data_IF_833004254959
#
_entry.id   IF_833004254959
#
_cell.length_a   1.000
_cell.length_b   1.000
_cell.length_c   1.000
_cell.angle_alpha   90.00
_cell.angle_beta   90.00
_cell.angle_gamma   90.00
#
_symmetry.space_group_name_H-M   'P 1'
#
loop_
_entity.id
_entity.type
_entity.pdbx_description
1 polymer ?
#
# COMPACT_ATOMS: atom_id res chain seq x y z
N UNK A 1 1.14 -16.92 28.30
CA UNK A 1 2.65 -16.55 26.98
C UNK A 1 2.13 -16.01 26.20
N UNK A 2 2.20 -14.30 26.18
CA UNK A 2 2.11 -13.56 24.58
C UNK A 2 2.78 -13.94 24.30
N UNK A 3 3.52 -14.31 22.80
CA UNK A 3 3.91 -14.08 22.42
C UNK A 3 3.84 -12.71 21.15
N UNK A 4 4.81 -12.02 21.73
CA UNK A 4 5.42 -10.77 21.56
C UNK A 4 5.57 -11.11 19.82
N UNK A 5 4.06 -10.85 19.02
CA UNK A 5 4.56 -10.98 17.52
C UNK A 5 4.88 -9.37 16.87
N UNK A 6 6.71 -9.79 16.84
CA UNK A 6 7.19 -8.58 16.08
C UNK A 6 6.27 -8.47 14.77
N UNK A 7 5.44 -7.04 14.47
CA UNK A 7 4.72 -6.45 13.87
C UNK A 7 5.57 -6.11 12.43
N UNK A 8 5.58 -6.89 11.46
CA UNK A 8 6.43 -6.51 10.40
C UNK A 8 6.47 -5.58 9.69
N UNK A 9 7.00 -4.06 10.03
CA UNK A 9 6.75 -2.71 9.54
C UNK A 9 7.43 -2.45 8.37
N UNK A 10 6.88 -2.44 6.97
CA UNK A 10 7.43 -2.21 6.04
C UNK A 10 7.96 -0.83 6.09
N UNK A 11 9.71 -0.87 5.16
CA UNK A 11 10.18 0.85 5.55
C UNK A 11 10.18 0.93 4.43
N UNK A 12 9.87 2.70 4.14
CA UNK A 12 10.04 3.15 2.55
C UNK A 12 11.21 4.07 2.67
N UNK A 13 11.51 3.95 1.51
CA UNK A 13 13.13 4.77 1.33
C UNK A 13 12.28 6.15 0.47
N UNK A 14 11.81 7.05 1.49
CA UNK A 14 11.34 8.16 1.19
C UNK A 14 11.96 9.11 0.40
N UNK A 15 13.52 9.33 0.20
CA UNK A 15 13.87 10.09 -0.75
C UNK A 15 13.92 10.13 -2.21
N UNK A 16 13.75 8.47 -2.34
CA UNK A 16 13.89 7.97 -3.68
C UNK A 16 11.77 7.99 -4.14
N UNK A 17 11.28 8.07 -2.80
CA UNK A 17 9.78 7.63 -3.45
C UNK A 17 8.99 8.43 -3.19
N UNK A 18 8.72 9.26 -3.39
CA UNK A 18 7.91 10.47 -2.99
C UNK A 18 6.54 10.53 -3.30
N UNK A 19 6.34 10.05 -4.30
CA UNK A 19 4.85 9.95 -5.04
C UNK A 19 4.43 8.13 -4.23
N UNK A 20 4.90 7.51 -3.84
CA UNK A 20 4.68 6.24 -3.15
C UNK A 20 4.08 6.78 -1.53
N UNK A 21 5.06 7.94 -1.17
CA UNK A 21 4.62 8.26 -0.26
C UNK A 21 3.08 9.32 0.09
N UNK A 22 2.94 9.80 -0.66
CA UNK A 22 1.85 10.65 -0.98
C UNK A 22 0.73 9.85 -1.36
N UNK A 23 1.06 9.02 -2.40
CA UNK A 23 -0.05 7.90 -2.26
C UNK A 23 -0.75 7.01 -1.24
N UNK A 24 0.04 6.93 0.07
CA UNK A 24 -0.42 6.05 1.04
C UNK A 24 -0.93 6.91 1.79
N UNK A 25 -0.49 8.63 1.90
CA UNK A 25 -0.89 9.33 2.79
C UNK A 25 -2.09 9.61 2.11
N UNK A 26 -2.32 9.87 0.88
CA UNK A 26 -3.49 9.94 0.58
C UNK A 26 -4.93 8.88 0.67
N UNK A 27 -4.19 7.90 0.67
CA UNK A 27 -5.56 6.32 1.12
C UNK A 27 -6.35 7.07 1.76
N UNK A 28 -7.66 6.76 1.67
CA UNK A 28 -8.69 6.71 2.31
C UNK A 28 -9.46 5.58 2.39
N UNK A 29 -9.92 5.23 3.63
CA UNK A 29 -10.76 4.12 4.16
C UNK A 29 -12.63 4.94 4.47
N UNK A 30 -13.53 4.11 3.76
CA UNK A 30 -14.45 4.73 4.25
C UNK A 30 -15.61 3.78 4.90
N UNK A 31 -16.63 3.73 5.39
CA UNK A 31 -17.63 3.58 6.05
C UNK A 31 -18.82 3.22 4.58
N UNK A 32 -18.83 2.14 4.72
CA UNK A 32 -20.05 1.48 3.68
C UNK A 32 -21.67 0.91 4.61
N UNK A 33 -22.40 0.78 3.88
CA UNK A 33 -23.37 0.02 4.12
C UNK A 33 -23.03 -1.34 4.55
N UNK A 34 -21.65 -2.12 4.32
CA UNK A 34 -21.65 -3.40 4.77
C UNK A 34 -20.12 -3.12 5.39
N UNK A 35 -19.76 -2.32 6.36
CA UNK A 35 -18.64 -1.82 7.06
C UNK A 35 -17.51 -1.28 5.95
N UNK A 36 -16.52 -1.25 7.40
CA UNK A 36 -15.74 -0.43 6.29
C UNK A 36 -14.88 -1.26 4.81
N UNK A 37 -14.91 -0.18 4.26
CA UNK A 37 -13.92 -0.56 2.83
C UNK A 37 -13.17 0.77 2.31
N UNK A 38 -12.87 0.86 1.70
CA UNK A 38 -11.74 1.83 0.80
C UNK A 38 -12.46 2.57 0.10
N UNK A 39 -12.30 3.77 0.22
CA UNK A 39 -12.50 4.87 -0.48
C UNK A 39 -12.08 4.88 -2.26
N UNK A 40 -13.07 4.09 -2.86
CA UNK A 40 -12.91 4.37 -4.39
C UNK A 40 -13.45 5.36 -5.60
N UNK A 41 -13.77 6.53 -4.66
CA UNK A 41 -15.05 7.48 -5.68
C UNK A 41 -14.04 8.19 -6.23
N UNK A 42 -12.35 8.58 -6.15
CA UNK A 42 -11.83 8.88 -6.86
C UNK A 42 -10.68 8.13 -8.43
N UNK A 43 -11.50 7.16 -8.48
CA UNK A 43 -10.38 6.18 -9.00
C UNK A 43 -11.26 5.97 -10.69
N UNK A 44 -12.28 6.36 -10.81
CA UNK A 44 -13.38 7.20 -12.10
C UNK A 44 -12.59 8.64 -13.00
N UNK A 45 -12.09 9.51 -12.14
CA UNK A 45 -11.97 10.64 -12.14
C UNK A 45 -11.05 10.61 -13.23
N UNK A 46 -10.67 11.75 -14.32
CA UNK A 46 -9.90 11.91 -15.05
C UNK A 46 -9.03 12.84 -13.75
N UNK A 47 -7.58 12.48 -14.15
CA UNK A 47 -6.75 12.92 -13.51
C UNK A 47 -6.38 14.67 -13.94
N UNK A 48 -5.83 15.47 -12.48
CA UNK A 48 -5.78 17.21 -12.40
C UNK A 48 -4.29 17.15 -12.31
N UNK A 49 -3.73 18.41 -12.41
CA UNK A 49 -2.49 18.93 -12.13
C UNK A 49 -2.39 18.42 -10.53
N UNK A 50 -3.48 18.48 -9.45
CA UNK A 50 -3.92 18.53 -8.42
C UNK A 50 -3.78 16.36 -8.13
N UNK A 51 -4.12 16.20 -8.85
CA UNK A 51 -4.73 14.81 -8.57
C UNK A 51 -4.48 13.63 -9.63
N UNK A 52 -2.81 13.65 -9.43
CA UNK A 52 -2.52 13.10 -10.50
C UNK A 52 -2.48 10.89 -10.69
N UNK A 53 -2.82 10.36 -11.39
CA UNK A 53 -3.22 9.16 -11.20
C UNK A 53 -2.21 8.18 -9.86
N UNK A 54 -0.60 8.45 -10.38
CA UNK A 54 0.74 7.90 -9.66
C UNK A 54 0.52 8.55 -8.12
N UNK A 55 -0.36 9.50 -7.82
CA UNK A 55 -0.83 9.59 -6.44
C UNK A 55 -2.18 8.80 -5.89
N UNK A 56 -2.82 7.63 -6.48
CA UNK A 56 -3.53 6.57 -5.81
C UNK A 56 -3.01 5.67 -5.69
N UNK A 57 -3.31 5.23 -4.59
CA UNK A 57 -2.90 3.46 -4.43
C UNK A 57 -4.36 3.16 -3.38
N UNK A 58 -4.57 1.69 -4.18
CA UNK A 58 -5.46 0.76 -2.99
C UNK A 58 -4.42 -0.69 -2.82
N UNK A 59 -3.52 -0.71 -2.99
CA UNK A 59 -2.63 -1.96 -2.40
C UNK A 59 -2.21 -1.80 -1.18
N UNK A 60 -1.53 -0.52 -0.65
CA UNK A 60 -0.72 -0.78 0.88
C UNK A 60 -1.57 -1.95 1.81
N UNK A 61 -2.92 -2.29 2.47
CA UNK A 61 -3.24 -2.55 3.10
C UNK A 61 -3.01 -4.21 2.25
N UNK A 62 -2.87 -4.51 1.33
CA UNK A 62 -2.39 -5.83 1.02
C UNK A 62 -0.84 -5.98 0.85
N UNK A 63 -0.02 -5.43 0.79
CA UNK A 63 1.16 -5.26 1.21
C UNK A 63 1.61 -5.19 2.96
N UNK A 64 0.91 -4.34 3.84
CA UNK A 64 0.58 -4.48 5.01
C UNK A 64 0.54 -6.45 6.01
N UNK A 65 -1.00 -6.47 5.21
CA UNK A 65 -1.19 -7.96 5.57
C UNK A 65 -0.47 -8.80 5.31
N UNK A 66 -0.06 -8.81 4.15
CA UNK A 66 1.27 -9.61 3.25
C UNK A 66 2.22 -9.87 4.69
N UNK A 67 2.95 -8.32 4.78
CA UNK A 67 4.20 -8.68 5.70
C UNK A 67 3.53 -9.14 7.28
N UNK A 68 2.43 -9.03 7.75
CA UNK A 68 1.83 -9.70 8.89
C UNK A 68 1.57 -10.90 8.77
N UNK A 69 1.17 -11.64 7.66
CA UNK A 69 0.55 -12.78 7.45
C UNK A 69 1.60 -13.87 6.99
N UNK A 70 2.55 -13.19 6.09
CA UNK A 70 3.48 -14.19 5.09
C UNK A 70 4.70 -13.56 5.66
N UNK A 71 5.40 -13.79 6.77
CA UNK A 71 6.84 -13.55 6.82
C UNK A 71 7.84 -14.31 6.25
N UNK A 72 8.34 -13.64 5.07
CA UNK A 72 9.32 -14.21 4.44
C UNK A 72 10.77 -14.19 5.64
N UNK A 73 11.34 -15.58 5.84
CA UNK A 73 12.88 -15.42 6.77
C UNK A 73 13.85 -15.85 6.02
N UNK A 74 13.96 -15.66 4.67
CA UNK A 74 14.82 -16.21 3.90
C UNK A 74 15.04 -14.88 2.55
N UNK A 75 16.05 -14.51 2.14
CA UNK A 75 16.35 -13.87 0.75
C UNK A 75 16.05 -14.70 -0.47
N UNK A 76 15.07 -13.89 -0.88
CA UNK A 76 13.94 -14.48 -2.30
C UNK A 76 14.45 -13.92 -3.46
N UNK A 77 15.39 -14.33 -4.08
CA UNK A 77 15.38 -13.87 -5.26
C UNK A 77 14.23 -13.62 -6.15
N UNK A 78 13.75 -12.64 -6.47
CA UNK A 78 12.71 -12.66 -7.39
C UNK A 78 13.15 -12.15 -9.26
N UNK A 79 12.92 -12.42 -10.24
CA UNK A 79 13.68 -12.38 -11.25
C UNK A 79 12.51 -11.08 -11.82
N UNK A 80 13.32 -10.23 -12.23
CA UNK A 80 12.80 -8.51 -12.51
C UNK A 80 12.54 -8.42 -14.16
N UNK A 81 12.66 -9.58 -14.72
CA UNK A 81 12.67 -9.56 -16.21
C UNK A 81 10.87 -9.32 -16.71
N UNK A 82 10.05 -8.98 -16.08
CA UNK A 82 8.88 -8.54 -16.47
C UNK A 82 8.35 -7.31 -15.96
N UNK A 83 9.07 -6.47 -15.26
CA UNK A 83 8.56 -5.08 -14.96
C UNK A 83 8.80 -4.04 -16.05
N UNK A 84 7.85 -3.77 -17.07
CA UNK A 84 8.39 -3.06 -18.03
C UNK A 84 7.32 -1.89 -17.73
#
# INVERSE_FOLDING_TARGET
MESHTERLMPFFNRSNNPDLILAIQSARGCRGRNGFRKDKSGEKLAESEEDLLEHRTDAFDTLYISCEKFPVHDTVSVPVSGIL
#
